data_IF_145306772361
#
_entry.id   IF_145306772361
#
_cell.length_a   1.000
_cell.length_b   1.000
_cell.length_c   1.000
_cell.angle_alpha   90.00
_cell.angle_beta   90.00
_cell.angle_gamma   90.00
#
_symmetry.space_group_name_H-M   'P 1'
#
loop_
_entity.id
_entity.type
_entity.pdbx_description
1 polymer ?
#
# COMPACT_ATOMS: atom_id res chain seq x y z
N UNK A 1 47.95 15.98 8.55
CA UNK A 1 48.13 15.17 7.62
C UNK A 1 47.35 14.72 7.08
N UNK A 2 46.01 15.03 5.97
CA UNK A 2 44.89 14.29 5.83
C UNK A 2 45.14 13.04 4.46
N UNK A 3 44.85 11.72 4.62
CA UNK A 3 45.42 10.74 4.05
C UNK A 3 43.87 10.77 2.99
N UNK A 4 44.81 11.11 1.62
CA UNK A 4 44.09 10.74 0.20
C UNK A 4 43.21 9.70 0.57
N UNK A 5 41.77 9.71 0.83
CA UNK A 5 40.84 8.32 1.04
C UNK A 5 40.63 7.54 -0.53
N UNK A 6 41.40 8.61 -2.09
CA UNK A 6 41.07 8.13 -3.12
C UNK A 6 41.87 6.82 -3.61
N UNK A 7 42.83 6.10 -2.87
CA UNK A 7 43.65 5.48 -2.85
C UNK A 7 43.45 3.84 -2.37
N UNK A 8 42.02 3.59 -2.07
CA UNK A 8 41.27 2.25 -1.61
C UNK A 8 40.28 1.89 -2.64
N UNK A 9 39.78 2.37 -3.39
CA UNK A 9 39.11 1.84 -4.60
C UNK A 9 39.97 1.08 -5.79
N UNK A 10 40.18 0.03 -5.12
CA UNK A 10 40.70 -1.13 -6.73
C UNK A 10 39.93 -0.39 -7.66
N UNK A 11 40.48 -0.22 -8.52
CA UNK A 11 39.85 -0.26 -10.11
C UNK A 11 40.03 -1.31 -10.22
N UNK A 12 38.55 -1.82 -10.59
CA UNK A 12 38.44 -2.63 -11.80
C UNK A 12 38.79 -2.11 -12.98
N UNK A 13 39.65 -2.41 -13.80
CA UNK A 13 40.35 -1.90 -14.98
C UNK A 13 39.18 -1.87 -16.09
N UNK A 14 39.13 -0.36 -16.30
CA UNK A 14 37.79 0.30 -17.23
C UNK A 14 36.88 1.19 -16.57
N UNK A 15 36.61 1.27 -15.61
CA UNK A 15 35.50 2.64 -15.41
C UNK A 15 35.93 4.13 -14.69
N UNK A 16 36.49 5.07 -15.22
CA UNK A 16 36.96 5.86 -15.52
C UNK A 16 35.42 6.86 -14.34
N UNK A 17 35.75 6.69 -12.82
CA UNK A 17 34.73 7.71 -12.71
C UNK A 17 35.04 9.30 -12.62
N UNK A 18 35.78 9.78 -13.14
CA UNK A 18 36.57 10.80 -13.19
C UNK A 18 35.94 11.58 -14.18
N UNK A 19 35.07 11.65 -14.55
CA UNK A 19 33.61 12.70 -15.96
C UNK A 19 32.93 13.05 -14.87
N UNK A 20 32.69 14.28 -14.28
CA UNK A 20 31.76 15.33 -13.70
C UNK A 20 31.43 14.90 -12.54
N UNK A 21 31.18 13.81 -11.90
CA UNK A 21 30.48 13.95 -10.34
C UNK A 21 31.94 13.01 -9.31
N UNK A 22 32.80 13.52 -9.53
CA UNK A 22 33.49 12.57 -8.52
C UNK A 22 32.89 12.42 -6.97
N UNK A 23 33.12 11.20 -6.52
CA UNK A 23 32.42 10.83 -5.01
C UNK A 23 33.12 11.69 -4.05
N UNK A 24 32.81 12.13 -3.03
CA UNK A 24 33.28 13.35 -2.27
C UNK A 24 32.99 12.74 -0.88
N UNK A 25 33.38 12.98 0.63
CA UNK A 25 32.91 12.56 1.52
C UNK A 25 32.35 13.51 2.44
N UNK A 26 31.26 13.63 2.61
CA UNK A 26 30.37 14.57 3.11
C UNK A 26 29.89 13.66 5.11
N UNK A 27 30.05 15.24 5.42
CA UNK A 27 29.99 14.89 7.14
C UNK A 27 28.40 14.19 7.64
N UNK A 28 28.04 13.20 8.16
CA UNK A 28 26.85 12.94 8.70
C UNK A 28 25.53 13.59 9.05
N UNK A 29 26.53 14.69 10.16
CA UNK A 29 25.70 16.13 10.54
C UNK A 29 25.32 16.91 9.38
N UNK A 30 25.83 16.89 7.83
CA UNK A 30 25.15 17.94 7.34
C UNK A 30 24.21 16.88 6.20
N UNK A 31 23.90 15.73 6.42
CA UNK A 31 23.01 14.85 5.74
C UNK A 31 21.68 14.83 6.24
N UNK A 32 20.57 15.26 5.52
CA UNK A 32 19.46 15.26 6.32
C UNK A 32 18.45 14.14 5.01
N UNK A 33 17.56 12.96 6.02
CA UNK A 33 16.87 12.43 5.06
C UNK A 33 15.74 12.89 3.98
N UNK A 34 15.56 12.50 3.13
CA UNK A 34 14.40 13.03 2.03
C UNK A 34 12.91 12.84 2.92
N UNK A 35 12.56 14.63 2.59
CA UNK A 35 11.52 14.82 2.97
C UNK A 35 10.48 13.83 3.07
N UNK A 36 10.14 13.22 1.71
CA UNK A 36 9.18 11.95 1.69
C UNK A 36 9.29 10.41 1.42
N UNK A 37 10.35 10.02 2.27
CA UNK A 37 10.84 8.74 2.52
C UNK A 37 10.10 8.10 2.85
N UNK A 38 9.20 7.22 2.40
CA UNK A 38 8.12 6.60 2.27
C UNK A 38 8.93 5.23 2.71
N UNK A 39 10.40 4.67 2.34
CA UNK A 39 10.71 3.21 2.52
C UNK A 39 11.14 3.15 3.97
N UNK A 40 10.77 1.85 4.65
CA UNK A 40 11.36 1.39 5.97
C UNK A 40 13.06 1.34 6.05
N UNK A 41 13.39 1.69 7.05
CA UNK A 41 14.67 1.43 7.19
C UNK A 41 14.83 0.07 7.71
N UNK A 42 15.84 -0.82 7.69
CA UNK A 42 16.49 -2.06 7.82
C UNK A 42 16.47 -1.97 9.71
N UNK A 43 16.06 -2.99 10.01
CA UNK A 43 16.30 -3.11 11.75
C UNK A 43 16.55 -4.69 11.94
N UNK A 44 17.18 -4.68 13.41
CA UNK A 44 17.36 -6.22 13.42
C UNK A 44 18.76 -6.95 13.05
N UNK A 45 18.77 -8.48 13.09
CA UNK A 45 19.51 -8.54 11.99
C UNK A 45 19.99 -7.64 11.14
N UNK A 46 19.54 -7.76 10.01
CA UNK A 46 20.08 -6.81 8.77
C UNK A 46 20.33 -5.52 8.68
N UNK A 47 20.21 -4.77 9.97
CA UNK A 47 20.81 -3.55 10.31
C UNK A 47 21.71 -4.18 11.27
N UNK A 48 21.92 -5.26 11.71
CA UNK A 48 23.28 -5.35 13.02
C UNK A 48 24.38 -5.73 11.71
N UNK A 49 23.89 -6.77 10.70
CA UNK A 49 25.39 -7.32 9.75
C UNK A 49 25.57 -6.20 8.99
N UNK A 50 24.44 -4.69 8.95
CA UNK A 50 25.19 -3.99 8.21
C UNK A 50 26.25 -2.64 8.76
N UNK A 51 26.14 -2.83 10.18
CA UNK A 51 26.95 -2.31 11.03
C UNK A 51 28.11 -2.94 11.17
N UNK A 52 28.48 -3.90 10.85
CA UNK A 52 29.38 -4.89 11.27
C UNK A 52 30.33 -4.49 10.30
N UNK A 53 29.32 -4.80 8.77
CA UNK A 53 30.07 -4.61 7.32
C UNK A 53 30.99 -3.22 7.48
N UNK A 54 29.72 -1.71 7.77
CA UNK A 54 30.70 -1.11 7.53
C UNK A 54 31.98 -0.72 8.60
N UNK A 55 31.59 -0.83 9.81
CA UNK A 55 32.52 -1.24 10.85
C UNK A 55 34.30 -1.40 10.23
N UNK A 56 34.16 -2.43 9.66
CA UNK A 56 35.01 -3.59 8.92
C UNK A 56 35.53 -2.81 7.88
N UNK A 57 34.79 -2.30 6.66
CA UNK A 57 35.53 -2.19 5.42
C UNK A 57 34.78 -0.29 4.73
N UNK A 58 34.08 0.09 5.55
CA UNK A 58 33.66 1.37 5.92
C UNK A 58 32.18 1.32 5.02
N UNK A 59 31.72 2.50 4.45
CA UNK A 59 30.90 2.58 3.36
C UNK A 59 31.58 2.25 1.91
N UNK A 60 31.25 1.11 1.53
CA UNK A 60 31.70 1.03 -0.11
C UNK A 60 31.35 1.34 -1.21
N UNK A 61 30.26 1.33 -0.67
CA UNK A 61 28.77 2.06 -2.54
C UNK A 61 28.66 3.64 -2.18
N UNK A 62 29.02 3.90 -2.64
CA UNK A 62 28.52 5.93 -2.05
C UNK A 62 27.13 5.49 -1.89
N UNK A 63 27.00 6.34 -1.24
CA UNK A 63 26.03 7.40 -1.19
C UNK A 63 25.42 8.67 -2.42
N UNK A 64 24.32 8.41 -2.54
CA UNK A 64 23.41 9.45 -3.83
C UNK A 64 22.84 10.63 -2.61
N UNK A 65 23.37 11.99 -3.27
CA UNK A 65 22.56 13.11 -2.54
C UNK A 65 22.49 14.08 -3.09
N UNK A 66 21.69 15.09 -3.29
CA UNK A 66 21.64 16.35 -4.15
C UNK A 66 21.81 17.53 -2.84
N UNK A 67 22.34 18.70 -3.24
CA UNK A 67 22.46 19.97 -2.71
C UNK A 67 21.16 20.45 -2.26
N UNK A 68 21.04 20.89 -0.96
CA UNK A 68 19.95 22.40 -0.87
C UNK A 68 20.45 23.53 -0.24
N UNK A 69 19.74 24.42 -0.96
CA UNK A 69 19.78 25.74 -0.30
C UNK A 69 20.40 26.00 1.27
N UNK A 70 20.39 25.57 1.87
CA UNK A 70 20.68 26.01 3.44
C UNK A 70 22.16 24.92 3.74
N UNK A 71 22.91 24.76 2.47
CA UNK A 71 24.40 23.91 2.51
C UNK A 71 24.58 23.03 3.05
N UNK A 72 23.29 21.78 3.19
CA UNK A 72 23.07 20.93 3.63
C UNK A 72 22.84 19.59 2.71
N UNK A 73 22.27 18.56 2.72
CA UNK A 73 22.60 17.61 1.74
C UNK A 73 21.82 16.18 1.97
N UNK A 74 20.51 16.37 0.59
CA UNK A 74 19.47 15.63 1.19
C UNK A 74 19.56 13.93 0.52
N UNK A 75 19.27 13.33 1.04
CA UNK A 75 19.68 11.85 0.66
C UNK A 75 19.01 11.18 0.25
N UNK A 76 19.40 10.81 -1.45
CA UNK A 76 18.30 10.08 -2.56
C UNK A 76 18.49 9.05 -2.14
N UNK A 77 19.49 7.80 -1.74
CA UNK A 77 19.89 6.43 -1.71
C UNK A 77 20.86 6.45 -0.77
N UNK A 78 20.66 5.82 0.19
CA UNK A 78 21.50 4.86 1.19
C UNK A 78 21.29 5.58 2.19
N UNK A 79 20.02 5.75 2.60
CA UNK A 79 19.73 6.18 4.07
C UNK A 79 20.13 4.82 5.49
N UNK A 80 19.60 3.51 4.75
CA UNK A 80 20.14 2.53 5.89
C UNK A 80 21.81 2.80 5.62
N UNK A 81 22.75 3.22 4.50
CA UNK A 81 24.11 3.07 4.84
C UNK A 81 24.62 4.07 5.75
N UNK A 82 23.92 5.41 5.67
CA UNK A 82 23.54 6.12 6.64
C UNK A 82 23.42 6.26 7.91
N UNK A 83 22.60 5.84 7.88
CA UNK A 83 22.00 4.91 9.53
C UNK A 83 22.93 4.36 10.04
N UNK A 84 23.76 2.94 9.39
CA UNK A 84 24.29 2.31 10.14
C UNK A 84 25.82 2.86 9.96
N UNK A 85 26.36 3.89 9.14
CA UNK A 85 27.52 4.42 9.39
C UNK A 85 27.53 5.28 10.70
N UNK A 86 26.34 6.16 11.11
CA UNK A 86 26.52 7.10 12.30
C UNK A 86 26.02 5.93 13.55
N UNK A 87 26.19 4.53 13.28
CA UNK A 87 25.70 3.77 14.34
C UNK A 87 27.33 2.99 14.60
N UNK A 88 28.29 2.99 13.55
CA UNK A 88 29.34 2.21 13.11
C UNK A 88 30.47 3.31 13.60
N UNK A 89 30.11 4.34 14.18
CA UNK A 89 30.76 5.72 14.88
C UNK A 89 31.58 6.33 13.69
N UNK A 90 31.38 6.40 12.32
CA UNK A 90 31.50 7.30 11.18
C UNK A 90 31.10 8.82 11.44
N UNK A 91 32.02 9.70 11.12
CA UNK A 91 31.98 11.04 11.17
C UNK A 91 31.18 11.57 9.51
N UNK A 92 31.74 10.64 8.71
CA UNK A 92 31.84 11.26 7.28
C UNK A 92 31.27 9.71 6.34
N UNK A 93 30.84 9.96 5.17
CA UNK A 93 30.16 8.94 4.41
C UNK A 93 31.08 9.24 2.57
N UNK A 94 31.38 8.37 2.09
CA UNK A 94 31.05 8.61 0.42
C UNK A 94 29.96 9.35 -0.06
N UNK A 95 29.99 9.92 -1.08
CA UNK A 95 28.68 10.20 -1.73
C UNK A 95 28.89 11.07 -3.02
N UNK A 96 28.09 10.95 -3.77
CA UNK A 96 28.05 11.30 -5.12
C UNK A 96 26.90 12.43 -5.30
N UNK A 97 27.36 13.62 -5.47
CA UNK A 97 26.53 14.75 -5.14
C UNK A 97 26.08 15.44 -6.24
N UNK A 98 24.32 15.30 -6.61
CA UNK A 98 23.62 15.64 -7.70
C UNK A 98 23.59 17.10 -7.32
N UNK A 99 23.58 18.31 -8.05
CA UNK A 99 23.59 19.34 -8.23
C UNK A 99 22.32 19.58 -9.44
N UNK A 100 21.19 20.76 -9.47
CA UNK A 100 20.66 21.49 -10.07
C UNK A 100 19.09 20.08 -10.35
N UNK A 101 19.17 19.15 -9.58
CA UNK A 101 17.83 17.89 -9.85
C UNK A 101 16.62 18.50 -9.54
N UNK A 102 15.56 18.48 -10.13
CA UNK A 102 14.09 18.89 -9.51
C UNK A 102 13.91 17.75 -8.74
N UNK A 103 12.91 18.03 -7.66
CA UNK A 103 11.86 17.55 -6.89
C UNK A 103 11.40 15.98 -6.92
N UNK A 104 10.94 15.88 -8.57
CA UNK A 104 10.35 14.98 -9.17
C UNK A 104 11.34 14.03 -9.79
N UNK A 105 12.96 13.97 -10.20
CA UNK A 105 13.99 13.88 -10.69
C UNK A 105 14.14 12.93 -8.97
N UNK A 106 14.32 13.54 -8.03
CA UNK A 106 14.89 13.47 -6.82
C UNK A 106 13.65 12.38 -6.03
N UNK A 107 12.66 12.65 -6.12
CA UNK A 107 11.49 11.07 -5.99
C UNK A 107 11.99 9.76 -6.79
N UNK A 108 12.45 10.18 -7.87
CA UNK A 108 12.36 9.15 -8.52
C UNK A 108 13.52 8.29 -8.25
N UNK A 109 14.54 9.21 -8.04
CA UNK A 109 16.39 8.62 -7.37
C UNK A 109 15.97 7.52 -6.04
N UNK A 110 14.77 8.22 -5.72
CA UNK A 110 14.83 7.54 -4.25
C UNK A 110 13.75 5.99 -4.53
N UNK A 111 12.73 6.10 -5.09
CA UNK A 111 12.24 5.10 -5.58
C UNK A 111 12.92 3.93 -6.01
N UNK A 112 13.43 4.29 -7.47
CA UNK A 112 14.31 3.38 -8.29
C UNK A 112 15.82 2.84 -7.13
N UNK A 113 16.27 3.58 -7.14
CA UNK A 113 17.47 2.54 -5.52
C UNK A 113 16.36 2.13 -5.04
N UNK A 114 15.34 2.11 -4.30
CA UNK A 114 14.72 0.90 -3.64
C UNK A 114 14.46 -0.12 -3.99
N UNK A 115 13.93 -0.04 -5.10
CA UNK A 115 13.27 -1.04 -6.40
C UNK A 115 14.86 -2.59 -6.56
N UNK A 116 16.22 -1.21 -7.00
CA UNK A 116 17.04 -2.00 -7.37
C UNK A 116 17.76 -2.73 -6.42
N UNK A 117 17.61 -2.26 -4.75
CA UNK A 117 18.22 -2.80 -3.80
C UNK A 117 17.51 -4.04 -3.33
N UNK A 118 16.07 -3.69 -3.07
CA UNK A 118 15.17 -4.59 -2.26
C UNK A 118 14.56 -5.83 -3.67
N UNK A 119 14.19 -5.02 -4.41
CA UNK A 119 12.98 -5.73 -5.39
C UNK A 119 11.97 -5.63 -5.31
N UNK A 120 11.24 -4.98 -5.92
CA UNK A 120 9.64 -4.89 -6.11
C UNK A 120 8.82 -6.24 -5.18
N UNK A 121 9.16 -7.13 -5.12
CA UNK A 121 8.25 -8.15 -3.64
C UNK A 121 9.04 -7.86 -2.67
N UNK A 122 10.20 -7.39 -2.34
CA UNK A 122 10.58 -7.47 -1.05
C UNK A 122 10.10 -6.29 -0.48
N UNK A 123 9.52 -5.20 -0.99
CA UNK A 123 8.88 -4.15 -0.57
C UNK A 123 7.58 -4.49 0.13
N UNK A 124 7.41 -3.37 1.04
CA UNK A 124 6.18 -3.60 1.51
C UNK A 124 4.67 -3.10 0.75
N UNK A 125 3.64 -3.26 1.18
CA UNK A 125 2.39 -3.20 -0.05
C UNK A 125 2.40 -1.58 -0.02
N UNK A 126 2.69 -0.70 0.78
CA UNK A 126 2.48 0.90 0.56
C UNK A 126 3.98 1.47 -0.12
N UNK A 127 4.87 1.02 0.16
CA UNK A 127 5.49 1.07 -0.93
C UNK A 127 5.51 0.36 -2.20
N UNK A 128 5.27 -0.85 -2.45
CA UNK A 128 4.99 -1.07 -3.40
C UNK A 128 3.66 -0.11 -4.28
N UNK A 129 2.93 -0.03 -3.85
CA UNK A 129 2.03 1.09 -3.83
C UNK A 129 2.14 2.66 -4.30
N UNK A 130 3.24 3.03 -3.99
CA UNK A 130 4.54 4.28 -4.09
C UNK A 130 4.84 4.17 -5.26
N UNK A 131 5.52 3.17 -5.21
CA UNK A 131 6.94 2.89 -6.57
C UNK A 131 5.48 2.63 -7.84
N UNK A 132 4.62 2.19 -7.80
CA UNK A 132 3.30 1.86 -9.03
C UNK A 132 2.83 3.08 -9.18
N UNK A 133 2.08 4.09 -8.17
CA UNK A 133 1.57 5.53 -8.35
C UNK A 133 2.74 6.56 -8.91
N UNK A 134 3.90 6.33 -8.20
CA UNK A 134 4.58 7.03 -9.36
C UNK A 134 4.84 6.95 -10.86
N UNK A 135 5.26 5.75 -11.38
CA UNK A 135 5.07 5.36 -12.75
C UNK A 135 3.92 5.36 -13.52
N UNK A 136 2.96 5.66 -12.77
CA UNK A 136 1.60 6.18 -12.99
C UNK A 136 1.52 7.42 -13.07
N UNK A 137 2.35 8.86 -12.46
CA UNK A 137 2.15 10.03 -12.39
C UNK A 137 2.23 10.23 -14.02
N UNK A 138 1.74 11.41 -14.26
CA UNK A 138 2.64 12.22 -15.77
C UNK A 138 3.63 12.43 -15.43
N UNK A 139 4.69 12.43 -14.46
CA UNK A 139 5.51 13.06 -14.39
C UNK A 139 6.83 11.96 -14.89
N UNK A 140 6.65 10.91 -15.46
CA UNK A 140 7.36 10.35 -16.14
C UNK A 140 7.89 10.48 -17.29
N UNK A 141 9.34 10.93 -17.44
CA UNK A 141 9.81 10.84 -18.86
C UNK A 141 10.52 9.98 -18.64
N UNK A 142 10.44 8.84 -20.06
CA UNK A 142 10.77 7.61 -20.16
C UNK A 142 12.65 7.56 -20.19
N UNK A 143 12.66 8.79 -20.58
CA UNK A 143 13.99 8.66 -21.04
C UNK A 143 15.00 8.98 -19.94
N UNK A 144 14.06 10.50 -18.84
CA UNK A 144 14.70 10.46 -17.83
C UNK A 144 14.57 9.10 -16.65
N UNK A 145 13.99 8.54 -16.75
CA UNK A 145 13.99 6.87 -15.71
C UNK A 145 14.70 6.35 -16.63
N UNK A 146 15.10 6.29 -17.79
CA UNK A 146 16.63 5.16 -18.51
C UNK A 146 17.32 5.69 -18.11
N UNK A 147 17.66 7.10 -18.07
CA UNK A 147 19.00 7.66 -17.81
C UNK A 147 19.53 7.65 -15.98
N UNK A 148 18.33 7.52 -15.08
CA UNK A 148 18.44 7.12 -13.96
C UNK A 148 18.93 5.54 -13.17
N UNK A 149 17.92 5.09 -14.11
CA UNK A 149 18.25 3.57 -13.67
C UNK A 149 19.93 2.61 -14.51
N UNK A 150 20.25 3.17 -15.22
CA UNK A 150 21.68 3.24 -15.78
C UNK A 150 22.94 3.45 -14.74
N UNK A 151 22.30 5.02 -14.86
CA UNK A 151 23.31 5.60 -13.65
C UNK A 151 23.34 4.84 -12.44
N UNK A 152 22.03 4.61 -11.10
CA UNK A 152 22.05 4.10 -10.33
C UNK A 152 22.66 2.39 -10.54
N UNK A 153 22.59 1.46 -11.42
CA UNK A 153 22.63 0.45 -11.75
C UNK A 153 24.45 0.53 -11.93
N UNK A 154 24.56 1.38 -12.09
CA UNK A 154 26.54 1.37 -12.20
C UNK A 154 26.69 1.75 -10.93
N UNK A 155 26.30 2.58 -10.39
CA UNK A 155 26.38 3.20 -8.62
C UNK A 155 26.81 2.20 -7.71
N UNK A 156 25.60 1.68 -7.99
CA UNK A 156 25.08 0.13 -7.04
C UNK A 156 25.73 -1.33 -7.43
N UNK A 157 26.24 -1.03 -8.47
CA UNK A 157 26.93 -2.83 -8.97
C UNK A 157 28.49 -2.60 -9.42
N UNK A 158 28.44 -1.88 -9.77
CA UNK A 158 30.25 -0.90 -10.56
C UNK A 158 30.64 -1.50 -11.76
N UNK A 159 29.32 -1.92 -12.67
CA UNK A 159 29.45 -2.14 -14.08
C UNK A 159 28.40 -1.99 -14.41
N UNK A 160 27.99 -1.50 -16.31
CA UNK A 160 26.76 -1.21 -16.92
C UNK A 160 25.71 -1.79 -16.83
N UNK A 161 24.55 -1.44 -16.81
CA UNK A 161 23.12 -1.78 -17.11
C UNK A 161 22.82 -2.96 -17.93
N UNK A 162 22.76 -4.36 -17.85
CA UNK A 162 22.97 -5.44 -19.09
C UNK A 162 21.48 -5.05 -20.04
N UNK A 163 20.72 -4.08 -19.33
CA UNK A 163 19.46 -4.23 -19.93
C UNK A 163 19.37 -2.29 -20.72
N UNK A 164 20.35 -1.57 -20.45
CA UNK A 164 20.41 -0.18 -21.18
C UNK A 164 20.36 -0.13 -22.78
N UNK A 165 20.43 -1.34 -23.41
CA UNK A 165 19.54 -1.14 -24.31
C UNK A 165 18.48 -1.71 -24.82
N UNK A 166 18.24 -2.18 -23.78
CA UNK A 166 16.48 -2.62 -24.08
C UNK A 166 15.43 -1.32 -24.63
N UNK A 167 14.88 -1.40 -25.43
CA UNK A 167 13.64 -0.15 -25.45
C UNK A 167 12.77 0.10 -24.85
N UNK A 168 12.76 0.88 -23.97
CA UNK A 168 11.43 1.42 -23.04
C UNK A 168 10.30 1.45 -23.22
N UNK A 169 9.52 1.01 -24.03
CA UNK A 169 7.83 0.62 -24.80
C UNK A 169 7.01 0.76 -23.63
N UNK A 170 6.39 1.85 -23.63
CA UNK A 170 4.65 2.16 -23.37
C UNK A 170 5.33 1.78 -21.91
N UNK A 171 5.74 2.18 -20.95
CA UNK A 171 5.89 1.62 -19.55
C UNK A 171 4.36 2.30 -18.60
N UNK A 172 3.77 2.96 -19.57
CA UNK A 172 2.46 3.90 -18.78
C UNK A 172 1.55 3.00 -18.44
N UNK A 173 1.11 1.77 -19.48
CA UNK A 173 0.31 0.80 -19.12
C UNK A 173 0.15 -0.34 -18.09
N UNK A 174 -0.94 -0.27 -17.13
CA UNK A 174 -1.17 -1.43 -16.46
C UNK A 174 -0.45 -2.63 -16.88
N UNK A 175 -0.40 -3.15 -18.03
CA UNK A 175 -0.48 -4.29 -18.38
C UNK A 175 1.71 -4.14 -19.05
N UNK A 176 2.37 -3.49 -18.87
CA UNK A 176 3.81 -2.94 -18.70
C UNK A 176 3.93 -2.98 -17.26
N UNK A 177 3.45 -2.26 -16.56
CA UNK A 177 4.18 -1.91 -15.22
C UNK A 177 3.94 -3.43 -14.46
N UNK A 178 2.70 -4.20 -14.84
CA UNK A 178 2.39 -5.88 -14.37
C UNK A 178 3.15 -6.15 -14.61
N UNK A 179 3.75 -6.67 -16.05
CA UNK A 179 5.10 -7.44 -16.36
C UNK A 179 6.48 -6.65 -16.03
N UNK A 180 6.57 -5.76 -16.28
CA UNK A 180 7.84 -5.01 -15.31
C UNK A 180 8.51 -5.57 -13.97
N UNK A 181 7.29 -5.39 -12.88
CA UNK A 181 7.22 -6.09 -11.47
C UNK A 181 6.74 -7.72 -11.69
N UNK A 182 6.79 -8.64 -12.31
CA UNK A 182 5.90 -9.76 -12.11
C UNK A 182 4.85 -9.90 -11.30
N UNK A 183 3.85 -8.85 -11.59
CA UNK A 183 2.47 -9.08 -11.02
C UNK A 183 1.43 -9.05 -11.53
N UNK A 184 -0.03 -8.85 -11.44
CA UNK A 184 -0.98 -9.17 -12.43
C UNK A 184 -1.50 -7.50 -12.69
N UNK A 185 -2.46 -7.14 -13.69
CA UNK A 185 -2.69 -6.23 -13.77
C UNK A 185 -3.57 -5.84 -13.07
N UNK A 186 -4.20 -6.94 -12.39
CA UNK A 186 -5.25 -6.48 -11.40
C UNK A 186 -4.46 -5.91 -9.99
N UNK A 187 -3.14 -6.66 -9.68
CA UNK A 187 -2.60 -5.96 -8.81
C UNK A 187 -2.27 -4.64 -8.42
N UNK A 188 -1.65 -4.39 -10.25
CA UNK A 188 -1.41 -2.48 -10.18
C UNK A 188 -2.66 -2.07 -9.92
N UNK A 189 -3.29 -2.51 -10.17
CA UNK A 189 -5.22 -1.57 -9.93
C UNK A 189 -5.27 -1.45 -8.42
N UNK A 190 -5.14 -2.88 -7.70
CA UNK A 190 -5.36 -2.47 -6.65
C UNK A 190 -3.94 -1.81 -5.73
N UNK A 191 -3.11 -1.68 -6.20
CA UNK A 191 -1.73 -1.21 -5.58
C UNK A 191 -1.97 0.44 -5.60
N UNK A 192 -2.57 0.83 -7.39
CA UNK A 192 -2.82 2.00 -7.07
C UNK A 192 -3.99 2.68 -6.10
N UNK A 193 -5.00 2.15 -5.59
CA UNK A 193 -6.26 2.44 -4.73
C UNK A 193 -5.32 2.65 -3.69
N UNK A 194 -4.69 1.68 -3.24
CA UNK A 194 -4.03 1.90 -1.98
C UNK A 194 -2.83 3.10 -1.51
N UNK A 195 -2.61 3.90 -2.70
CA UNK A 195 -2.14 5.08 -2.33
C UNK A 195 -3.05 6.06 -2.05
N UNK A 196 -4.38 5.78 -2.19
CA UNK A 196 -6.04 6.82 -1.99
C UNK A 196 -5.87 6.73 -0.27
N UNK A 197 -5.31 5.66 0.51
CA UNK A 197 -5.51 5.25 1.87
C UNK A 197 -4.74 6.55 2.73
N UNK A 198 -5.30 6.83 4.06
CA UNK A 198 -4.52 7.43 4.83
C UNK A 198 -3.15 6.76 5.31
N UNK A 199 -2.59 7.22 6.09
CA UNK A 199 -0.89 7.03 6.43
C UNK A 199 -1.41 5.87 7.56
N UNK A 200 -1.98 6.14 8.54
CA UNK A 200 -2.36 5.09 9.26
C UNK A 200 -3.15 3.14 8.58
N UNK A 201 -4.07 3.99 7.57
CA UNK A 201 -4.20 2.41 7.07
C UNK A 201 -3.49 1.73 6.10
N UNK A 202 -2.75 2.70 6.23
CA UNK A 202 -1.36 1.87 4.91
C UNK A 202 -0.59 0.94 6.03
N UNK A 203 -0.09 1.83 7.00
CA UNK A 203 0.60 0.48 8.22
C UNK A 203 -0.46 -0.19 8.69
N UNK A 204 -1.58 -0.22 8.91
CA UNK A 204 -2.43 -1.60 9.05
C UNK A 204 -2.45 -2.60 8.14
N UNK A 205 -2.20 -2.12 6.38
CA UNK A 205 -1.80 -3.13 5.20
C UNK A 205 -1.15 -3.50 5.33
N UNK A 206 0.46 -3.05 5.58
CA UNK A 206 1.97 -3.35 5.82
C UNK A 206 2.20 -4.23 7.29
N UNK A 207 1.31 -4.42 8.02
CA UNK A 207 1.05 -5.10 8.69
C UNK A 207 0.27 -6.14 8.83
N UNK A 208 -0.24 -6.32 7.79
CA UNK A 208 -1.60 -7.46 7.16
C UNK A 208 -3.19 -7.51 8.36
N UNK A 209 -2.98 -6.79 8.48
CA UNK A 209 -4.40 -6.22 9.26
C UNK A 209 -5.43 -5.96 8.77
N UNK A 210 -5.26 -5.74 7.03
CA UNK A 210 -6.01 -5.35 6.58
C UNK A 210 -5.48 -5.82 5.16
N UNK A 211 -6.05 -6.95 4.74
CA UNK A 211 -5.87 -7.46 3.40
C UNK A 211 -5.92 -6.52 2.06
N UNK A 212 -5.02 -6.81 0.82
CA UNK A 212 -4.77 -5.58 -0.14
C UNK A 212 -6.04 -5.50 -0.77
N UNK A 213 -7.61 -6.65 -0.93
CA UNK A 213 -8.63 -6.50 -1.06
C UNK A 213 -9.33 -5.31 -0.74
N UNK A 214 -9.55 -5.69 0.97
CA UNK A 214 -10.01 -4.66 1.93
C UNK A 214 -10.07 -3.60 2.07
N UNK A 215 -8.80 -3.43 1.52
CA UNK A 215 -7.52 -2.09 1.52
C UNK A 215 -8.11 -0.72 0.39
N UNK A 216 -8.02 -1.80 -0.77
CA UNK A 216 -9.41 -1.43 -2.15
C UNK A 216 -10.78 -0.44 -1.92
N UNK A 217 -11.35 -1.59 -0.84
CA UNK A 217 -12.77 -0.72 -0.48
C UNK A 217 -12.60 0.32 0.17
N UNK A 218 -12.09 0.04 1.23
CA UNK A 218 -11.57 1.36 2.24
C UNK A 218 -11.24 2.45 1.27
N UNK A 219 -10.17 2.21 0.36
CA UNK A 219 -9.95 3.43 -0.67
C UNK A 219 -11.40 4.06 -1.24
N UNK A 220 -12.21 4.09 -1.09
CA UNK A 220 -13.23 4.15 -2.00
C UNK A 220 -13.50 5.66 -0.69
N UNK A 221 -13.42 5.45 0.75
CA UNK A 221 -13.89 6.72 1.59
C UNK A 221 -12.85 7.84 1.32
N UNK A 222 -13.51 9.28 1.43
CA UNK A 222 -13.44 10.33 1.74
C UNK A 222 -11.88 10.23 2.55
N UNK A 223 -10.96 11.19 2.59
CA UNK A 223 -9.98 11.06 3.66
C UNK A 223 -10.74 11.35 5.15
N UNK A 224 -11.69 12.07 5.09
CA UNK A 224 -12.32 12.60 6.32
C UNK A 224 -13.17 11.46 7.36
N UNK A 225 -14.01 10.67 5.81
CA UNK A 225 -14.36 9.57 6.46
C UNK A 225 -13.12 8.18 6.82
N UNK A 226 -12.32 8.31 6.20
CA UNK A 226 -11.31 7.16 7.02
C UNK A 226 -10.35 7.64 8.11
N UNK A 227 -10.14 9.03 8.03
CA UNK A 227 -9.98 9.86 9.41
C UNK A 227 -10.92 9.37 10.55
N UNK A 228 -12.09 9.52 10.39
CA UNK A 228 -13.20 9.17 11.22
C UNK A 228 -12.92 7.59 11.34
N UNK A 229 -13.54 6.62 10.65
CA UNK A 229 -13.32 5.34 10.44
C UNK A 229 -12.08 4.53 11.85
N UNK A 230 -11.21 5.62 11.53
CA UNK A 230 -9.83 5.16 12.14
C UNK A 230 -9.35 5.23 13.80
N UNK A 231 -10.28 6.91 14.19
CA UNK A 231 -10.89 7.13 15.19
C UNK A 231 -11.36 6.11 16.04
N UNK A 232 -12.62 5.85 15.47
CA UNK A 232 -13.53 4.67 15.97
C UNK A 232 -12.59 3.46 16.22
N UNK A 233 -11.69 2.68 14.89
CA UNK A 233 -10.86 1.51 15.30
C UNK A 233 -10.49 1.76 16.84
N UNK A 234 -9.55 2.67 16.84
CA UNK A 234 -8.91 2.81 18.32
C UNK A 234 -9.37 2.68 19.09
N UNK A 235 -10.58 3.64 18.94
CA UNK A 235 -11.81 3.79 20.26
C UNK A 235 -12.26 2.58 21.06
N UNK A 236 -12.51 1.27 19.99
CA UNK A 236 -13.15 -0.14 20.20
C UNK A 236 -11.91 -0.94 20.06
N UNK A 237 -10.84 -0.69 20.04
CA UNK A 237 -9.72 -1.08 19.91
C UNK A 237 -9.30 -2.42 19.05
N UNK A 238 -10.08 -2.22 18.17
CA UNK A 238 -10.11 -2.47 17.09
C UNK A 238 -8.64 -2.78 15.53
N UNK A 239 -8.36 -3.89 15.71
CA UNK A 239 -7.10 -3.10 14.62
C UNK A 239 -7.47 -4.06 13.37
N UNK A 240 -8.04 -4.86 12.94
CA UNK A 240 -8.14 -5.62 11.58
C UNK A 240 -9.61 -5.50 11.41
N UNK A 241 -9.42 -4.95 9.92
CA UNK A 241 -10.77 -4.90 9.04
C UNK A 241 -10.88 -6.23 7.68
N UNK A 242 -11.41 -7.11 7.84
CA UNK A 242 -11.75 -7.79 6.94
C UNK A 242 -12.65 -7.53 5.81
N UNK A 243 -13.06 -8.32 5.04
CA UNK A 243 -13.49 -8.21 3.57
C UNK A 243 -14.92 -7.68 3.84
N UNK A 244 -15.69 -8.01 4.87
CA UNK A 244 -17.39 -8.19 5.13
C UNK A 244 -17.23 -6.61 5.27
N UNK A 245 -16.82 -6.24 6.53
CA UNK A 245 -16.65 -4.83 7.00
C UNK A 245 -16.00 -3.70 6.42
N UNK A 246 -15.05 -4.25 5.32
CA UNK A 246 -14.64 -3.34 4.11
C UNK A 246 -15.80 -3.10 3.64
N UNK A 247 -16.53 -3.98 2.94
CA UNK A 247 -17.29 -3.53 1.94
C UNK A 247 -18.39 -2.75 2.61
N UNK A 248 -18.99 -3.28 3.67
CA UNK A 248 -19.22 -2.16 4.50
C UNK A 248 -19.56 -0.98 4.73
N UNK A 249 -18.24 -0.76 5.11
CA UNK A 249 -17.74 0.79 5.55
C UNK A 249 -17.35 1.41 4.04
N UNK A 250 -17.17 0.63 2.63
CA UNK A 250 -17.23 1.40 1.21
C UNK A 250 -18.66 1.66 1.39
N UNK A 251 -20.08 0.74 1.44
CA UNK A 251 -21.17 0.72 1.37
C UNK A 251 -22.05 1.55 2.22
N UNK A 252 -21.52 2.51 3.39
CA UNK A 252 -22.24 3.69 4.00
C UNK A 252 -21.44 4.41 3.42
N UNK A 253 -20.29 4.70 3.13
CA UNK A 253 -19.42 5.82 2.60
C UNK A 253 -19.94 6.06 1.23
N UNK A 254 -20.62 4.96 0.31
CA UNK A 254 -21.67 5.85 -1.10
C UNK A 254 -23.07 5.89 -0.79
N UNK A 255 -23.76 4.81 0.33
CA UNK A 255 -24.94 5.64 0.44
C UNK A 255 -25.49 6.79 1.44
N UNK A 256 -24.64 7.03 1.89
CA UNK A 256 -24.83 8.24 3.08
C UNK A 256 -24.12 9.29 2.99
N UNK A 257 -24.87 10.66 3.14
CA UNK A 257 -24.20 12.05 2.74
C UNK A 257 -23.52 12.60 3.58
N UNK A 258 -23.61 11.94 5.04
CA UNK A 258 -22.70 11.87 6.15
C UNK A 258 -22.87 10.60 6.66
N UNK A 259 -21.33 10.42 7.09
CA UNK A 259 -21.35 8.88 7.66
C UNK A 259 -21.23 9.48 8.95
N UNK A 260 -21.64 9.11 9.82
CA UNK A 260 -21.92 9.13 11.84
C UNK A 260 -21.00 8.42 12.42
N UNK A 261 -20.20 8.73 13.24
CA UNK A 261 -19.62 7.43 14.11
C UNK A 261 -20.22 6.62 14.74
N UNK A 262 -21.56 6.85 15.12
CA UNK A 262 -22.34 5.66 15.23
C UNK A 262 -22.60 4.68 14.30
N UNK A 263 -22.83 5.08 13.15
CA UNK A 263 -22.99 3.68 12.08
C UNK A 263 -21.34 2.98 11.48
N UNK A 264 -20.37 3.94 11.97
CA UNK A 264 -19.30 3.57 12.06
C UNK A 264 -19.18 2.52 13.09
N UNK A 265 -19.36 2.49 14.10
CA UNK A 265 -19.30 1.40 15.21
C UNK A 265 -20.46 0.54 15.09
N UNK A 266 -21.11 0.57 14.43
CA UNK A 266 -22.25 -0.51 14.12
C UNK A 266 -21.70 -1.73 13.13
N UNK A 267 -20.95 -0.87 12.13
CA UNK A 267 -20.43 -1.64 10.98
C UNK A 267 -18.75 -2.30 11.71
N UNK A 268 -18.62 -1.93 12.25
CA UNK A 268 -16.68 -2.73 13.45
C UNK A 268 -17.59 -3.77 14.20
N UNK A 269 -18.78 -3.05 14.90
CA UNK A 269 -19.00 -4.77 15.92
C UNK A 269 -19.90 -5.67 15.26
N UNK A 270 -20.40 -5.52 13.99
CA UNK A 270 -20.90 -6.50 13.16
C UNK A 270 -22.21 -6.31 13.17
N UNK A 271 -23.07 -5.01 14.27
CA UNK A 271 -24.68 -4.70 14.24
C UNK A 271 -25.44 -4.13 12.93
N UNK A 272 -24.08 -3.80 12.22
CA UNK A 272 -24.59 -2.66 11.19
C UNK A 272 -25.56 -3.76 10.04
N UNK A 273 -26.85 -3.80 9.64
CA UNK A 273 -27.45 -4.94 9.08
C UNK A 273 -27.96 -5.72 10.04
N UNK A 274 -28.09 -6.04 11.37
CA UNK A 274 -29.00 -6.46 11.63
C UNK A 274 -29.84 -5.63 12.29
N UNK A 275 -30.95 -6.06 11.21
CA UNK A 275 -32.61 -5.29 11.17
C UNK A 275 -32.39 -5.82 13.00
N UNK A 276 -33.18 -5.04 13.86
CA UNK A 276 -33.86 -5.32 14.76
C UNK A 276 -34.51 -6.33 14.68
N UNK A 277 -33.90 -7.38 14.84
CA UNK A 277 -34.84 -8.75 14.74
C UNK A 277 -35.12 -8.39 16.25
N UNK A 278 -36.51 -7.89 16.65
CA UNK A 278 -37.60 -8.37 17.68
C UNK A 278 -37.42 -9.93 17.07
N UNK A 279 -37.46 -11.08 17.72
CA UNK A 279 -37.07 -12.38 17.32
C UNK A 279 -38.50 -12.38 16.42
N UNK A 280 -38.16 -12.59 15.29
CA UNK A 280 -39.05 -13.19 13.81
C UNK A 280 -39.40 -14.40 15.00
N UNK A 281 -40.51 -13.93 15.52
CA UNK A 281 -41.45 -15.11 15.63
C UNK A 281 -41.36 -16.61 14.47
N UNK A 282 -40.63 -17.23 15.02
CA UNK A 282 -40.80 -18.80 13.87
C UNK A 282 -42.40 -19.00 14.07
N UNK A 283 -43.23 -18.31 13.49
CA UNK A 283 -44.09 -18.79 13.74
C UNK A 283 -44.19 -20.19 13.28
N UNK A 284 -44.95 -20.92 14.24
CA UNK A 284 -45.00 -22.53 14.14
C UNK A 284 -45.40 -22.97 12.98
N UNK A 285 -44.70 -23.71 12.45
CA UNK A 285 -44.82 -24.56 10.90
C UNK A 285 -45.97 -25.24 10.85
N UNK A 286 -47.42 -24.78 10.84
CA UNK A 286 -48.36 -25.45 10.73
C UNK A 286 -48.27 -25.99 9.72
N UNK A 287 -48.13 -27.24 9.38
CA UNK A 287 -48.01 -28.30 7.81
C UNK A 287 -49.43 -28.80 8.15
N UNK A 288 -49.84 -28.83 6.53
CA UNK A 288 -51.37 -29.47 6.70
C UNK A 288 -51.36 -30.75 6.02
N UNK A 289 -52.16 -31.47 6.77
CA UNK A 289 -52.18 -32.79 6.38
C UNK A 289 -52.29 -33.02 4.84
N UNK A 290 -51.33 -34.66 4.30
CA UNK A 290 -51.14 -34.68 2.64
C UNK A 290 -52.09 -34.50 2.37
N UNK A 291 -53.42 -35.21 2.88
CA UNK A 291 -54.83 -35.40 2.55
C UNK A 291 -55.30 -34.34 2.10
N UNK A 292 -55.48 -33.25 2.54
CA UNK A 292 -55.55 -31.72 2.75
C UNK A 292 -55.43 -31.02 1.93
N UNK A 293 -53.73 -31.24 1.71
CA UNK A 293 -53.38 -30.30 0.28
C UNK A 293 -53.25 -30.92 -0.93
N UNK A 294 -53.36 -32.25 -1.19
CA UNK A 294 -53.81 -32.93 -1.95
C UNK A 294 -55.22 -32.67 -2.44
N UNK A 295 -56.68 -32.24 -1.80
CA UNK A 295 -57.83 -32.42 -1.87
C UNK A 295 -58.16 -31.00 -2.47
N UNK A 296 -57.42 -30.01 -1.77
CA UNK A 296 -57.05 -28.59 -2.43
C UNK A 296 -56.37 -27.57 -3.12
N UNK A 297 -55.10 -28.19 -2.78
CA UNK A 297 -54.29 -26.88 -2.94
C UNK A 297 -53.02 -28.03 -3.95
N UNK A 298 -53.56 -28.70 -4.79
CA UNK A 298 -52.26 -30.00 -5.50
C UNK A 298 -52.17 -29.33 -6.77
N UNK A 299 -53.31 -28.61 -7.46
CA UNK A 299 -53.73 -28.26 -8.84
C UNK A 299 -52.86 -26.75 -8.46
N UNK A 300 -52.21 -25.58 -7.71
CA UNK A 300 -51.79 -24.57 -7.75
C UNK A 300 -50.48 -24.49 -7.18
N UNK A 301 -49.84 -23.08 -7.51
CA UNK A 301 -48.29 -23.10 -7.04
C UNK A 301 -48.33 -23.04 -5.63
N UNK A 302 -47.30 -23.08 -4.75
CA UNK A 302 -46.58 -22.79 -3.51
C UNK A 302 -47.07 -21.40 -3.22
N UNK A 303 -47.02 -20.26 -3.94
CA UNK A 303 -47.57 -19.06 -3.27
C UNK A 303 -49.21 -19.03 -3.88
N UNK A 304 -49.63 -19.31 -4.92
CA UNK A 304 -51.10 -19.37 -4.84
C UNK A 304 -51.60 -20.06 -3.47
N UNK A 305 -51.46 -20.95 -3.40
CA UNK A 305 -51.98 -21.90 -2.21
C UNK A 305 -51.41 -21.31 -0.76
N UNK A 306 -50.48 -20.98 -1.20
CA UNK A 306 -50.60 -19.73 1.09
C UNK A 306 -51.88 -18.61 0.67
N UNK A 307 -51.92 -17.90 -0.35
CA UNK A 307 -53.07 -16.64 -0.97
C UNK A 307 -53.74 -17.64 -0.68
N UNK A 308 -54.85 -18.40 -0.70
CA UNK A 308 -55.67 -19.06 -1.41
C UNK A 308 -56.04 -19.86 0.71
N UNK A 309 -54.82 -19.76 1.21
CA UNK A 309 -54.71 -20.70 3.04
C UNK A 309 -55.09 -19.03 4.06
N UNK A 310 -54.51 -18.23 3.21
CA UNK A 310 -55.06 -17.33 4.38
C UNK A 310 -56.38 -16.70 3.87
N UNK A 311 -56.93 -16.29 2.23
CA UNK A 311 -57.75 -16.37 2.29
C UNK A 311 -59.23 -16.84 3.35
N UNK A 312 -58.96 -17.96 3.16
CA UNK A 312 -60.07 -18.94 3.78
C UNK A 312 -59.55 -19.09 5.00
N UNK A 313 -59.07 -18.72 5.87
CA UNK A 313 -58.46 -17.97 7.51
C UNK A 313 -59.27 -17.14 7.76
N UNK A 314 -59.08 -16.23 7.11
CA UNK A 314 -59.37 -14.89 7.38
C UNK A 314 -60.92 -15.01 6.86
N UNK A 315 -61.49 -15.56 6.26
CA UNK A 315 -62.90 -15.71 5.85
C UNK A 315 -63.87 -16.60 6.97
N UNK A 316 -63.13 -17.51 7.48
CA UNK A 316 -63.29 -18.37 8.71
C UNK A 316 -63.53 -17.53 9.94
N UNK A 317 -62.41 -16.65 10.31
CA UNK A 317 -62.38 -16.35 11.93
C UNK A 317 -63.33 -14.43 11.38
N UNK A 318 -63.88 -13.92 10.53
CA UNK A 318 -64.48 -13.23 9.90
C UNK A 318 -66.48 -14.05 10.52
N UNK A 319 -66.45 -14.96 10.09
CA UNK A 319 -67.44 -15.67 10.34
C UNK A 319 -67.96 -16.10 11.89
N UNK A 320 -66.67 -16.76 12.76
CA UNK A 320 -66.59 -16.74 14.17
C UNK A 320 -67.04 -15.05 15.07
N UNK A 321 -66.19 -14.47 14.41
CA UNK A 321 -66.69 -13.06 15.10
C UNK A 321 -68.34 -12.22 14.81
N UNK A 322 -68.54 -12.85 13.81
CA UNK A 322 -70.23 -12.33 13.63
C UNK A 322 -71.12 -13.31 14.23
N UNK A 323 -70.78 -15.21 14.90
CA UNK A 323 -71.27 -15.24 15.25
C UNK A 323 -71.71 -15.50 17.24
N UNK A 324 -70.44 -14.89 17.81
CA UNK A 324 -70.86 -13.91 19.08
C UNK A 324 -71.68 -12.21 18.87
#
# INVERSE_FOLDING_TARGET
MARNVTSKFGVADGLDFSSEQGVTSIAIDKLVPYQNHRFTLYKGERLEDMIQSIKKNGVITPIIVRTMDNGKYEILSGHNRVYAAGQAGLTSVPAVVKTDLSDEDAEIYVVETNLIQRGFKDLKISEQAFAVGLRYSKLFDERKLKGINDELYLIENGKPNPNADVPVEHLTTREATAEQYGISSATVARLLRVNKLIDEFKELVDKGNIKLRSAVDISFMTEKQQKLTYSVMVKLNVNVIDMKTAKQLREIASSYAVVSEELITEVLTGEYGKEDTAPKDKGEKITLPTATYKRYLSSYSKKEANEIIEKALALYFEQLDNEE
#
